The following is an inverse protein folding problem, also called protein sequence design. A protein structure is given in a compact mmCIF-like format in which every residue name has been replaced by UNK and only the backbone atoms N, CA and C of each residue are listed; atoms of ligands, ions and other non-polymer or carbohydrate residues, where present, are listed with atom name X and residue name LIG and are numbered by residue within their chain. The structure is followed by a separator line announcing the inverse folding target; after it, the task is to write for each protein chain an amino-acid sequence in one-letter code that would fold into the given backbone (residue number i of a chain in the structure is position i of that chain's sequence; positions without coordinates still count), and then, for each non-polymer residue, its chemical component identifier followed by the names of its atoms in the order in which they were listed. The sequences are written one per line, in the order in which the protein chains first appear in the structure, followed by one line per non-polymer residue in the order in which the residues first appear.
data_IF_652466409499
#
_entry.id   IF_652466409499
#
_cell.length_a   1.000
_cell.length_b   1.000
_cell.length_c   1.000
_cell.angle_alpha   90.00
_cell.angle_beta   90.00
_cell.angle_gamma   90.00
#
_symmetry.space_group_name_H-M   'P 1'
#
loop_
_entity.id
_entity.type
_entity.pdbx_description
1 polymer ?
#
# COMPACT_ATOMS: atom_id res chain seq x y z
N UNK A 1 -3.57 14.04 -25.42
CA UNK A 1 -5.13 13.33 -25.35
C UNK A 1 -5.53 13.02 -26.03
N UNK A 2 -5.19 13.02 -27.28
CA UNK A 2 -6.26 12.43 -28.53
C UNK A 2 -5.82 11.02 -28.49
N UNK A 3 -4.56 10.18 -28.46
CA UNK A 3 -4.21 9.13 -28.46
C UNK A 3 -4.74 8.30 -26.84
N UNK A 4 -4.71 9.22 -25.73
CA UNK A 4 -5.62 8.55 -24.89
C UNK A 4 -6.89 8.73 -25.01
N UNK A 5 -7.49 9.09 -25.40
CA UNK A 5 -9.00 9.53 -25.77
C UNK A 5 -9.43 8.09 -26.73
N UNK A 6 -8.62 7.78 -27.81
CA UNK A 6 -8.94 6.95 -28.71
C UNK A 6 -8.78 5.15 -27.92
N UNK A 7 -7.63 5.13 -27.06
CA UNK A 7 -7.59 4.38 -26.37
C UNK A 7 -8.06 3.78 -25.40
N UNK A 8 -8.92 4.83 -24.96
CA UNK A 8 -10.05 4.50 -23.26
C UNK A 8 -11.42 4.25 -23.65
N UNK A 9 -11.78 5.11 -25.10
CA UNK A 9 -13.23 4.98 -25.40
C UNK A 9 -13.59 3.67 -26.60
N UNK A 10 -12.54 3.34 -27.47
CA UNK A 10 -12.46 2.61 -28.52
C UNK A 10 -11.22 1.37 -28.49
N UNK A 11 -10.79 0.75 -27.19
CA UNK A 11 -10.08 -0.31 -27.34
C UNK A 11 -10.00 -1.52 -28.38
N UNK A 12 -8.77 -1.88 -29.01
CA UNK A 12 -8.78 -2.73 -29.85
C UNK A 12 -8.71 -4.27 -29.17
N UNK A 13 -9.99 -4.98 -28.71
CA UNK A 13 -9.74 -6.20 -27.58
C UNK A 13 -9.97 -7.38 -28.92
N UNK A 14 -8.85 -7.85 -29.37
CA UNK A 14 -8.46 -8.64 -30.75
C UNK A 14 -8.29 -9.72 -29.42
N UNK A 15 -8.71 -10.85 -30.02
CA UNK A 15 -8.34 -12.51 -29.34
C UNK A 15 -6.77 -12.82 -29.67
N UNK A 16 -6.52 -12.60 -30.42
CA UNK A 16 -5.17 -12.55 -30.38
C UNK A 16 -4.23 -11.68 -29.52
N UNK A 17 -4.30 -10.08 -29.51
CA UNK A 17 -3.79 -10.04 -28.11
C UNK A 17 -3.92 -9.95 -26.83
N UNK A 18 -5.30 -10.11 -26.77
CA UNK A 18 -5.74 -10.97 -25.60
C UNK A 18 -5.46 -12.04 -24.65
N UNK A 19 -4.95 -13.36 -25.91
CA UNK A 19 -4.21 -14.68 -25.07
C UNK A 19 -2.95 -14.31 -25.10
N UNK A 20 -2.06 -13.09 -26.13
CA UNK A 20 -0.87 -12.84 -25.79
C UNK A 20 -0.60 -12.15 -24.62
N UNK A 21 -1.52 -11.43 -24.42
CA UNK A 21 -1.30 -10.24 -22.55
C UNK A 21 -1.82 -11.56 -21.83
N UNK A 22 -2.74 -12.66 -21.32
CA UNK A 22 -2.88 -13.36 -20.23
C UNK A 22 -1.03 -14.43 -19.99
N UNK A 23 -0.34 -14.18 -21.38
CA UNK A 23 0.89 -15.52 -21.10
C UNK A 23 2.26 -14.38 -20.27
N UNK A 24 1.49 -13.03 -20.61
CA UNK A 24 3.04 -12.05 -19.83
C UNK A 24 2.16 -11.74 -18.79
N UNK A 25 0.88 -11.61 -18.41
CA UNK A 25 0.30 -11.57 -17.00
C UNK A 25 0.57 -13.16 -16.22
N UNK A 26 0.70 -13.75 -16.75
CA UNK A 26 0.97 -15.23 -15.75
C UNK A 26 2.65 -15.36 -15.87
N UNK A 27 3.46 -14.54 -16.51
CA UNK A 27 5.04 -14.41 -16.66
C UNK A 27 5.08 -13.72 -15.46
N UNK A 28 4.62 -12.51 -15.06
CA UNK A 28 4.43 -11.69 -14.28
C UNK A 28 4.17 -12.09 -12.85
N UNK A 29 2.59 -12.98 -12.83
CA UNK A 29 3.06 -13.56 -11.42
C UNK A 29 3.56 -14.30 -10.98
N UNK A 30 4.75 -15.14 -12.04
CA UNK A 30 5.14 -16.50 -11.65
C UNK A 30 6.75 -15.62 -11.48
N UNK A 31 7.25 -14.41 -11.77
CA UNK A 31 8.15 -13.45 -10.95
C UNK A 31 8.01 -13.07 -10.07
N UNK A 32 6.29 -12.68 -9.48
CA UNK A 32 6.49 -12.25 -8.13
C UNK A 32 6.23 -13.82 -6.98
N UNK A 33 5.94 -14.26 -7.44
CA UNK A 33 6.12 -15.82 -6.86
C UNK A 33 7.57 -16.03 -6.34
N UNK A 34 8.38 -15.76 -7.59
CA UNK A 34 9.56 -16.28 -7.63
C UNK A 34 10.52 -15.45 -6.74
N UNK A 35 10.53 -14.11 -6.72
CA UNK A 35 10.66 -13.01 -5.62
C UNK A 35 10.60 -13.09 -3.90
N UNK A 36 11.30 -13.98 -3.33
CA UNK A 36 10.72 -13.82 -2.14
C UNK A 36 10.12 -12.92 -1.34
N UNK A 37 10.83 -11.52 -1.66
CA UNK A 37 10.22 -10.02 -0.78
C UNK A 37 9.10 -9.91 -1.72
N UNK A 38 8.51 -10.21 -2.73
CA UNK A 38 7.22 -9.70 -3.53
C UNK A 38 6.49 -10.58 -2.59
N UNK A 39 6.89 -12.09 -2.96
CA UNK A 39 6.15 -13.18 -2.40
C UNK A 39 5.42 -13.08 -0.79
N UNK A 40 6.49 -12.26 0.21
CA UNK A 40 6.13 -12.11 1.25
C UNK A 40 5.04 -10.93 1.04
N UNK A 41 5.00 -9.90 0.63
CA UNK A 41 4.18 -8.44 0.40
C UNK A 41 2.60 -9.38 0.12
N UNK A 42 2.51 -9.88 -1.10
CA UNK A 42 1.38 -11.14 -1.33
C UNK A 42 0.84 -11.52 -0.23
N UNK A 43 1.63 -12.75 0.42
CA UNK A 43 1.26 -13.06 1.53
C UNK A 43 0.56 -12.49 2.75
N UNK A 44 1.52 -11.20 3.10
CA UNK A 44 0.76 -10.92 4.38
C UNK A 44 -0.71 -10.10 4.26
N UNK A 45 -0.59 -9.31 2.96
CA UNK A 45 -2.32 -8.75 2.13
C UNK A 45 -3.07 -10.24 2.68
N UNK A 46 -2.82 -11.23 1.85
CA UNK A 46 -3.89 -12.73 2.12
C UNK A 46 -4.03 -12.75 3.27
N UNK A 47 -2.78 -12.44 4.56
CA UNK A 47 -3.12 -12.66 5.98
C UNK A 47 -3.94 -11.47 6.89
N UNK A 48 -3.77 -10.46 6.53
CA UNK A 48 -4.36 -9.61 7.07
C UNK A 48 -5.92 -9.19 6.83
N UNK A 49 -6.63 -9.71 5.73
CA UNK A 49 -7.53 -9.58 4.44
C UNK A 49 -7.82 -10.90 4.13
N UNK A 50 -8.43 -11.58 4.92
CA UNK A 50 -8.30 -13.32 4.31
C UNK A 50 -9.66 -13.63 3.98
N UNK A 51 -9.75 -13.99 2.56
CA UNK A 51 -11.43 -14.13 2.02
C UNK A 51 -11.85 -13.02 1.60
N UNK A 52 -11.14 -12.24 0.96
CA UNK A 52 -12.16 -11.14 1.05
C UNK A 52 -11.33 -10.46 -0.33
N UNK A 53 -11.82 -9.52 -1.43
CA UNK A 53 -11.30 -8.89 -2.22
C UNK A 53 -10.19 -7.69 -1.86
N UNK A 54 -9.79 -7.36 -0.84
CA UNK A 54 -8.81 -6.39 -0.31
C UNK A 54 -7.18 -7.61 0.04
N UNK A 55 -7.87 -8.56 0.19
CA UNK A 55 -6.60 -9.46 0.51
C UNK A 55 -6.36 -10.48 -1.28
N UNK A 56 -6.78 -9.73 -2.16
CA UNK A 56 -6.35 -10.30 -3.67
C UNK A 56 -5.06 -9.96 -4.10
N UNK A 57 -4.24 -10.53 -4.85
CA UNK A 57 -3.28 -9.80 -5.16
C UNK A 57 -4.06 -9.36 -6.88
N UNK A 58 -3.80 -8.26 -7.21
CA UNK A 58 -4.08 -7.34 -8.19
C UNK A 58 -3.73 -8.04 -9.49
N UNK A 59 -2.86 -8.90 -9.43
CA UNK A 59 -2.44 -9.53 -10.66
C UNK A 59 -3.47 -10.71 -11.28
N UNK A 60 -4.26 -11.28 -10.24
CA UNK A 60 -4.89 -12.01 -9.94
C UNK A 60 -4.12 -13.41 -9.30
N UNK A 61 -4.85 -14.61 -10.06
CA UNK A 61 -4.23 -15.99 -10.02
C UNK A 61 -4.21 -16.40 -11.30
N UNK A 62 -3.12 -17.62 -11.57
CA UNK A 62 -3.41 -17.91 -12.53
C UNK A 62 -4.89 -18.73 -13.47
N UNK A 63 -5.47 -19.14 -12.47
CA UNK A 63 -6.49 -19.52 -12.57
C UNK A 63 -7.82 -18.48 -13.06
N UNK A 64 -7.79 -17.83 -12.04
CA UNK A 64 -8.65 -16.00 -12.48
C UNK A 64 -8.39 -16.00 -13.80
N UNK A 65 -6.69 -15.35 -14.38
CA UNK A 65 -6.15 -15.07 -15.32
C UNK A 65 -7.02 -15.64 -16.43
N UNK A 66 -6.18 -17.18 -16.61
CA UNK A 66 -6.83 -17.96 -17.84
C UNK A 66 -8.68 -18.00 -17.89
N UNK A 67 -8.90 -17.76 -16.68
CA UNK A 67 -10.74 -17.68 -16.66
C UNK A 67 -10.96 -16.70 -17.31
N UNK A 68 -10.23 -15.12 -17.50
CA UNK A 68 -11.16 -14.00 -18.37
C UNK A 68 -11.25 -14.30 -20.00
N UNK A 69 -12.54 -14.27 -20.00
CA UNK A 69 -12.68 -14.44 -21.51
C UNK A 69 -12.39 -12.80 -21.86
N UNK A 70 -12.28 -12.54 -23.66
CA UNK A 70 -12.48 -11.31 -24.45
C UNK A 70 -13.74 -10.59 -23.77
N UNK A 71 -15.13 -11.58 -23.78
CA UNK A 71 -16.01 -10.58 -24.00
C UNK A 71 -16.37 -9.95 -22.40
N UNK A 72 -15.94 -11.09 -21.60
CA UNK A 72 -15.56 -10.83 -20.16
C UNK A 72 -14.82 -9.24 -19.55
N UNK A 73 -13.91 -9.08 -20.30
CA UNK A 73 -13.02 -7.87 -20.41
C UNK A 73 -14.12 -6.96 -20.71
N UNK A 74 -14.36 -7.32 -21.80
CA UNK A 74 -14.79 -6.17 -23.02
C UNK A 74 -16.47 -5.23 -22.30
N UNK A 75 -16.50 -6.64 -21.33
CA UNK A 75 -18.45 -6.26 -20.64
C UNK A 75 -17.37 -5.25 -19.39
N UNK A 76 -16.73 -5.82 -18.63
CA UNK A 76 -15.86 -5.06 -17.94
C UNK A 76 -15.63 -3.68 -17.87
N UNK A 77 -15.18 -3.04 -19.59
CA UNK A 77 -14.62 -1.94 -19.97
C UNK A 77 -15.61 -1.37 -19.88
N UNK A 78 -16.98 -1.59 -20.63
CA UNK A 78 -18.05 -0.86 -20.65
C UNK A 78 -18.76 -0.74 -19.47
N UNK A 79 -18.49 -1.09 -18.20
CA UNK A 79 -19.50 -1.14 -17.03
C UNK A 79 -18.38 -0.31 -16.56
N UNK A 80 -17.22 -0.13 -16.31
CA UNK A 80 -16.20 1.13 -15.58
C UNK A 80 -15.85 2.03 -15.83
N UNK A 81 -15.93 1.79 -17.28
CA UNK A 81 -14.65 3.15 -18.33
C UNK A 81 -15.89 3.86 -18.76
N UNK A 82 -16.22 5.10 -17.89
CA UNK A 82 -17.08 6.06 -18.77
C UNK A 82 -16.84 7.18 -17.47
N UNK A 83 -17.32 8.70 -17.98
CA UNK A 83 -17.42 9.92 -17.38
C UNK A 83 -17.74 9.92 -16.10
N UNK A 84 -18.40 8.93 -15.37
CA UNK A 84 -19.25 9.19 -14.27
C UNK A 84 -18.13 8.37 -13.18
N UNK A 85 -17.13 7.31 -13.63
CA UNK A 85 -16.01 6.71 -12.95
C UNK A 85 -14.73 7.42 -13.47
N UNK A 86 -14.34 8.36 -14.06
CA UNK A 86 -13.19 9.19 -14.37
C UNK A 86 -12.62 10.29 -13.97
N UNK A 87 -11.40 10.78 -14.03
CA UNK A 87 -10.96 12.36 -13.51
C UNK A 87 -10.10 12.44 -14.79
N UNK A 88 -9.72 13.74 -15.33
CA UNK A 88 -9.23 14.26 -16.28
C UNK A 88 -8.04 14.96 -15.69
N UNK A 89 -6.57 15.02 -15.49
CA UNK A 89 -6.00 16.00 -14.61
C UNK A 89 -5.16 16.04 -15.52
N UNK A 90 -4.31 17.41 -15.72
CA UNK A 90 -3.35 18.39 -16.72
C UNK A 90 -2.41 19.37 -15.54
N UNK A 91 -1.34 18.94 -15.36
CA UNK A 91 -0.21 19.68 -15.13
C UNK A 91 0.53 20.05 -16.00
N UNK A 92 1.00 21.62 -15.90
CA UNK A 92 1.81 21.88 -17.01
C UNK A 92 1.75 23.41 -17.44
N UNK A 93 2.60 23.90 -18.97
CA UNK A 93 2.50 24.93 -18.80
C UNK A 93 1.55 25.07 -19.85
N UNK A 94 0.20 25.13 -19.82
CA UNK A 94 -0.97 25.36 -20.62
C UNK A 94 -2.38 26.09 -19.70
N UNK A 95 -2.81 26.90 -20.79
CA UNK A 95 -4.29 27.71 -20.62
C UNK A 95 -5.10 26.80 -20.00
N UNK A 96 -5.87 27.00 -18.83
CA UNK A 96 -6.86 26.08 -18.73
C UNK A 96 -8.12 26.25 -19.41
N UNK A 97 -8.50 27.57 -20.41
CA UNK A 97 -9.57 27.13 -21.41
C UNK A 97 -9.14 26.43 -22.24
N UNK A 98 -7.83 26.39 -22.93
CA UNK A 98 -7.04 24.99 -23.91
C UNK A 98 -7.53 24.00 -23.16
N UNK A 99 -7.33 23.68 -22.05
CA UNK A 99 -7.00 22.12 -21.28
C UNK A 99 -9.04 21.49 -21.57
N UNK A 100 -9.66 22.50 -21.23
CA UNK A 100 -11.28 22.60 -20.71
C UNK A 100 -11.74 21.85 -22.52
N UNK A 101 -11.39 23.14 -23.43
CA UNK A 101 -11.98 22.40 -24.67
C UNK A 101 -11.43 21.71 -25.60
N UNK A 102 -10.05 21.08 -25.05
CA UNK A 102 -9.90 19.94 -25.71
C UNK A 102 -10.16 18.59 -25.06
N UNK A 103 -10.55 18.91 -23.79
CA UNK A 103 -11.44 17.61 -23.39
C UNK A 103 -12.75 17.70 -23.45
N UNK A 104 -13.65 18.62 -23.61
CA UNK A 104 -14.95 18.50 -24.36
C UNK A 104 -15.05 18.13 -25.74
N UNK A 105 -13.60 18.32 -26.31
CA UNK A 105 -14.03 18.15 -28.04
C UNK A 105 -13.78 16.29 -28.03
N UNK A 106 -12.90 15.80 -27.18
CA UNK A 106 -12.20 14.51 -26.89
C UNK A 106 -12.89 13.48 -26.26
N UNK A 107 -13.90 14.00 -25.46
CA UNK A 107 -14.49 13.02 -23.65
C UNK A 107 -16.12 13.68 -24.26
N UNK A 108 -16.33 14.62 -24.84
CA UNK A 108 -17.55 14.97 -24.33
C UNK A 108 -18.66 14.25 -24.75
N UNK A 109 -18.62 13.42 -25.73
CA UNK A 109 -19.62 12.21 -25.96
C UNK A 109 -18.91 11.01 -25.55
N UNK A 110 -18.06 10.63 -24.60
CA UNK A 110 -18.33 9.55 -23.81
C UNK A 110 -19.15 9.00 -23.51
N UNK A 111 -19.37 7.64 -23.82
CA UNK A 111 -20.56 6.77 -23.64
C UNK A 111 -20.80 6.71 -22.29
N UNK A 112 -21.89 7.01 -21.27
CA UNK A 112 -21.99 6.69 -19.83
C UNK A 112 -21.93 5.16 -19.45
N UNK A 113 -21.22 5.27 -18.16
CA UNK A 113 -21.09 3.81 -17.60
C UNK A 113 -22.01 3.81 -16.62
N UNK A 114 -22.25 2.36 -16.19
CA UNK A 114 -22.63 1.88 -15.06
C UNK A 114 -21.10 0.71 -13.90
N UNK A 115 -21.25 1.79 -13.24
CA UNK A 115 -19.83 1.30 -12.38
C UNK A 115 -20.23 0.18 -11.19
N UNK A 116 -19.41 -0.61 -11.08
CA UNK A 116 -19.48 -1.35 -9.90
C UNK A 116 -19.55 -1.28 -8.63
N UNK A 117 -20.34 -1.12 -7.72
CA UNK A 117 -20.04 -0.56 -6.43
C UNK A 117 -18.78 -1.40 -6.09
N UNK A 118 -17.79 -0.68 -4.66
CA UNK A 118 -16.76 -1.46 -4.50
C UNK A 118 -17.33 -2.03 -3.48
N UNK A 119 -16.62 -3.42 -3.08
CA UNK A 119 -16.40 -4.01 -1.26
C UNK A 119 -16.31 -4.09 -0.38
N UNK A 120 -17.08 -3.49 0.49
CA UNK A 120 -15.95 -2.56 1.84
C UNK A 120 -15.37 -3.88 2.56
N UNK A 121 -14.63 -3.39 3.20
CA UNK A 121 -13.42 -4.34 4.16
C UNK A 121 -14.45 -4.67 4.97
N UNK A 122 -14.11 -5.92 5.69
CA UNK A 122 -14.75 -6.37 6.94
C UNK A 122 -13.40 -7.04 7.88
N UNK A 123 -13.49 -6.36 9.12
CA UNK A 123 -12.04 -6.44 10.02
C UNK A 123 -12.84 -7.90 10.49
N UNK A 124 -11.80 -9.02 10.58
CA UNK A 124 -12.31 -10.08 11.56
C UNK A 124 -12.67 -10.00 12.27
N UNK A 125 -13.68 -10.96 12.82
CA UNK A 125 -13.57 -10.99 14.68
C UNK A 125 -13.25 -11.31 15.19
N UNK A 126 -12.08 -12.39 15.10
CA UNK A 126 -10.78 -12.80 15.47
C UNK A 126 -9.71 -12.50 15.96
N UNK A 127 -9.01 -11.64 17.01
CA UNK A 127 -8.00 -11.00 17.51
C UNK A 127 -7.04 -12.33 17.73
N UNK A 128 -6.89 -13.13 17.41
CA UNK A 128 -5.89 -13.68 17.19
C UNK A 128 -4.70 -13.48 16.51
N UNK A 129 -3.20 -13.68 16.72
CA UNK A 129 -2.42 -13.59 15.68
C UNK A 129 -2.52 -14.59 14.71
N UNK A 130 -2.58 -14.07 13.31
CA UNK A 130 -2.32 -14.83 12.06
C UNK A 130 -0.86 -15.30 11.86
N UNK A 131 -0.75 -16.27 11.10
CA UNK A 131 0.46 -16.54 10.46
C UNK A 131 0.40 -17.89 9.57
N UNK A 132 1.19 -17.04 7.91
CA UNK A 132 1.18 -17.63 7.08
C UNK A 132 2.65 -17.27 6.69
N UNK A 133 3.15 -18.93 6.46
CA UNK A 133 4.34 -19.11 6.07
C UNK A 133 3.94 -19.71 4.48
N UNK A 134 4.93 -19.08 2.98
CA UNK A 134 5.65 -19.36 1.93
C UNK A 134 7.09 -20.06 2.22
N UNK A 135 7.28 -21.23 2.27
CA UNK A 135 7.89 -22.63 2.89
C UNK A 135 8.98 -22.77 1.22
N UNK A 136 9.80 -22.16 1.38
CA UNK A 136 10.88 -22.10 0.24
C UNK A 136 12.00 -22.07 0.73
N UNK A 137 13.63 -22.68 0.38
CA UNK A 137 14.35 -22.88 0.36
C UNK A 137 15.10 -21.10 0.01
N UNK A 138 15.59 -20.46 0.69
CA UNK A 138 16.08 -18.86 0.42
C UNK A 138 17.77 -18.86 1.01
N UNK A 139 17.78 -18.07 0.56
CA UNK A 139 19.20 -17.53 1.58
C UNK A 139 19.12 -16.73 2.64
N UNK A 140 17.80 -15.74 2.10
CA UNK A 140 17.18 -15.04 3.45
C UNK A 140 15.59 -15.02 3.88
N UNK A 141 15.68 -15.41 4.77
CA UNK A 141 14.20 -15.33 5.07
C UNK A 141 13.28 -13.82 5.05
N UNK A 142 11.92 -13.47 4.32
CA UNK A 142 11.61 -12.35 4.43
C UNK A 142 10.27 -12.46 5.38
N UNK A 143 10.23 -11.30 6.09
CA UNK A 143 9.32 -11.45 7.16
C UNK A 143 8.40 -10.24 6.85
N UNK A 144 7.21 -10.17 6.99
CA UNK A 144 6.50 -9.02 6.67
C UNK A 144 5.69 -8.84 8.42
N UNK A 145 5.56 -7.94 8.92
CA UNK A 145 4.55 -8.13 10.34
C UNK A 145 3.66 -6.42 10.01
N UNK A 146 2.57 -7.14 10.05
CA UNK A 146 1.58 -6.11 9.37
C UNK A 146 0.17 -6.02 10.88
N UNK A 147 -0.01 -4.79 10.82
CA UNK A 147 -1.50 -4.68 11.79
C UNK A 147 -2.36 -3.54 10.90
N UNK A 148 -3.71 -3.94 11.50
CA UNK A 148 -4.81 -2.67 10.83
C UNK A 148 -4.40 -1.61 10.84
N UNK A 149 -4.77 -0.52 10.06
CA UNK A 149 -4.38 0.62 10.31
C UNK A 149 -5.63 1.54 9.66
N UNK A 150 -5.59 3.05 9.61
CA UNK A 150 -6.40 3.88 9.62
C UNK A 150 -6.66 3.82 7.72
N UNK A 151 -7.92 4.13 7.89
CA UNK A 151 -8.50 4.89 6.10
C UNK A 151 -7.85 5.99 5.55
N UNK A 152 -8.09 6.15 4.45
CA UNK A 152 -7.32 7.31 4.26
C UNK A 152 -8.49 8.85 4.38
N UNK A 153 -9.49 8.74 5.12
CA UNK A 153 -10.47 9.26 5.06
C UNK A 153 -10.88 9.78 7.01
N UNK A 154 -9.42 8.47 7.78
CA UNK A 154 -9.44 8.97 9.14
C UNK A 154 -9.05 10.53 9.55
N UNK A 155 -9.76 10.89 10.23
CA UNK A 155 -8.66 12.48 10.70
C UNK A 155 -7.62 11.91 11.68
N UNK A 156 -6.76 10.49 11.80
CA UNK A 156 -6.06 10.29 12.00
C UNK A 156 -4.86 9.38 11.09
N UNK A 157 -4.81 9.53 9.90
CA UNK A 157 -4.07 9.17 8.89
C UNK A 157 -2.87 10.09 8.82
N UNK A 158 -2.51 11.22 9.17
CA UNK A 158 -1.38 11.98 9.71
C UNK A 158 -0.38 11.75 10.85
N UNK A 159 -0.96 11.03 11.87
CA UNK A 159 -0.21 10.54 12.75
C UNK A 159 -0.16 9.45 12.96
N UNK A 160 -1.02 8.33 11.70
CA UNK A 160 -0.50 7.08 11.62
C UNK A 160 0.66 7.04 10.66
N UNK A 161 0.55 8.20 9.42
CA UNK A 161 1.43 8.38 8.56
C UNK A 161 3.19 9.11 9.29
N UNK A 162 2.90 9.55 10.30
CA UNK A 162 4.34 10.07 11.03
C UNK A 162 4.88 9.15 11.79
N UNK A 163 3.70 8.21 12.31
CA UNK A 163 4.48 6.72 13.22
C UNK A 163 5.30 6.08 12.37
N UNK A 164 4.69 5.84 11.26
CA UNK A 164 5.49 4.71 9.89
C UNK A 164 6.48 5.65 10.01
N UNK A 165 7.23 6.91 9.55
CA UNK A 165 7.88 7.45 9.16
C UNK A 165 9.66 7.39 10.93
N UNK A 166 8.44 7.95 11.90
CA UNK A 166 9.17 7.50 13.18
C UNK A 166 9.85 5.88 13.23
N UNK A 167 9.12 4.86 12.38
CA UNK A 167 8.80 3.27 12.91
C UNK A 167 10.25 2.93 11.88
N UNK A 168 9.84 3.20 10.67
CA UNK A 168 10.78 2.32 9.85
C UNK A 168 10.84 2.81 8.22
N UNK A 169 10.78 4.70 8.19
CA UNK A 169 10.95 5.47 7.25
C UNK A 169 12.06 6.26 6.90
N UNK A 170 13.28 5.27 6.23
CA UNK A 170 14.62 6.73 5.88
C UNK A 170 15.74 5.87 7.16
N UNK A 171 16.34 6.19 7.28
CA UNK A 171 18.01 5.71 7.61
C UNK A 171 18.22 5.97 9.57
N UNK A 172 17.16 7.22 9.88
CA UNK A 172 17.34 7.37 10.86
C UNK A 172 15.99 6.94 11.60
N UNK A 173 15.45 6.04 11.31
CA UNK A 173 14.17 5.54 11.78
C UNK A 173 14.31 4.58 12.85
N UNK A 174 13.42 4.35 13.76
CA UNK A 174 14.15 2.86 15.13
C UNK A 174 14.36 1.80 14.57
N UNK A 175 13.59 1.57 13.44
CA UNK A 175 13.67 -0.29 12.49
C UNK A 175 15.33 -0.09 12.15
N UNK A 176 15.47 0.77 11.23
CA UNK A 176 16.75 1.12 10.74
C UNK A 176 18.05 0.95 11.83
N UNK A 177 17.86 2.27 12.46
CA UNK A 177 18.86 2.29 13.69
C UNK A 177 19.22 0.72 14.07
N UNK A 178 18.41 0.48 14.95
CA UNK A 178 18.06 -0.81 16.07
C UNK A 178 18.53 -2.51 15.26
N UNK A 179 17.97 -2.32 13.96
CA UNK A 179 18.24 -3.71 13.59
C UNK A 179 19.28 -4.25 12.12
N UNK A 180 19.30 -3.07 11.90
CA UNK A 180 20.55 -2.79 10.73
C UNK A 180 22.16 -1.94 11.44
N UNK A 181 21.46 -1.12 11.89
CA UNK A 181 22.96 -0.27 12.47
C UNK A 181 23.33 -1.26 13.84
N UNK A 182 22.86 -1.65 14.80
CA UNK A 182 23.52 -1.58 15.98
C UNK A 182 23.58 -3.11 16.04
N UNK A 183 22.47 -3.85 15.19
CA UNK A 183 22.64 -5.40 15.84
C UNK A 183 23.03 -6.05 14.62
N UNK A 184 22.90 -5.38 13.44
CA UNK A 184 23.54 -6.19 12.01
C UNK A 184 22.36 -7.50 11.59
N UNK A 185 21.26 -7.12 12.29
CA UNK A 185 20.19 -8.36 12.28
C UNK A 185 19.60 -8.71 10.26
N UNK A 186 19.04 -6.89 9.81
CA UNK A 186 19.05 -6.89 8.99
C UNK A 186 19.98 -6.48 8.02
N UNK A 187 19.71 -6.56 6.85
CA UNK A 187 19.96 -5.48 5.46
C UNK A 187 19.04 -4.94 4.89
N UNK A 188 17.72 -5.52 5.03
CA UNK A 188 16.93 -4.38 4.45
C UNK A 188 15.96 -4.25 5.70
N UNK A 189 15.11 -3.44 5.87
CA UNK A 189 14.01 -2.98 6.99
C UNK A 189 13.63 -1.96 6.70
N UNK A 190 12.00 -2.14 6.52
CA UNK A 190 11.55 -0.63 6.71
C UNK A 190 10.05 -1.11 7.04
N UNK A 191 9.63 -0.14 7.13
CA UNK A 191 7.75 0.28 7.74
C UNK A 191 7.15 1.08 6.57
N UNK A 192 6.06 0.22 6.07
CA UNK A 192 5.13 1.31 5.63
C UNK A 192 3.51 1.13 6.00
N UNK A 193 2.81 2.54 5.79
CA UNK A 193 1.45 2.66 5.96
C UNK A 193 0.70 2.98 4.49
N UNK A 194 -0.53 1.85 4.64
CA UNK A 194 -1.25 2.07 3.54
C UNK A 194 -2.41 2.46 3.94
N UNK A 195 -3.06 3.59 3.00
CA UNK A 195 -4.70 4.47 3.13
C UNK A 195 -5.22 4.09 2.28
N UNK A 196 -6.44 3.59 2.31
CA UNK A 196 -7.15 2.92 1.31
C UNK A 196 -8.68 3.61 1.80
N UNK A 197 -9.43 3.42 0.85
CA UNK A 197 -10.67 4.47 1.31
C UNK A 197 -11.42 4.11 2.56
N UNK A 198 -11.64 2.79 3.38
CA UNK A 198 -12.66 1.89 3.85
C UNK A 198 -11.56 1.86 4.84
N UNK A 199 -9.90 1.38 4.72
CA UNK A 199 -9.21 0.74 5.14
C UNK A 199 -8.11 1.21 5.94
N UNK A 200 -6.92 0.48 6.17
CA UNK A 200 -5.27 0.61 6.07
C UNK A 200 -5.04 0.02 6.89
N UNK A 201 -3.65 -0.55 6.42
CA UNK A 201 -2.56 -1.20 7.26
C UNK A 201 -1.09 -0.64 7.56
N UNK A 202 -0.62 -0.93 8.49
CA UNK A 202 0.93 -0.93 8.77
C UNK A 202 1.66 -1.81 8.59
N UNK A 203 2.81 -1.90 7.84
CA UNK A 203 3.57 -3.36 7.59
C UNK A 203 4.89 -2.98 8.00
N UNK A 204 5.37 -3.51 8.72
CA UNK A 204 7.43 -4.00 9.05
C UNK A 204 7.94 -5.05 8.14
N UNK A 205 8.44 -4.45 7.30
CA UNK A 205 9.34 -5.97 6.47
C UNK A 205 10.57 -5.65 6.87
N UNK A 206 11.35 -7.24 7.03
CA UNK A 206 12.72 -7.35 6.79
C UNK A 206 13.25 -8.58 6.08
N UNK A 207 14.26 -8.18 5.44
CA UNK A 207 15.19 -9.61 5.40
C UNK A 207 16.00 -9.91 6.10
N UNK A 208 16.51 -11.00 6.43
CA UNK A 208 17.24 -11.96 7.27
C UNK A 208 17.73 -13.00 7.16
N UNK A 209 18.85 -13.42 7.70
CA UNK A 209 19.33 -14.24 8.09
C UNK A 209 18.40 -15.61 8.63
N UNK A 210 18.09 -16.80 8.05
CA UNK A 210 17.42 -17.89 8.46
C UNK A 210 17.18 -17.89 10.12
N UNK A 211 18.61 -18.54 10.63
CA UNK A 211 19.34 -18.51 11.45
C UNK A 211 18.72 -17.59 12.97
N UNK A 212 18.19 -16.41 12.42
CA UNK A 212 18.27 -14.87 13.12
C UNK A 212 16.62 -14.87 13.31
N UNK A 213 15.70 -15.42 12.74
CA UNK A 213 14.49 -15.09 12.64
C UNK A 213 13.78 -14.85 14.00
N UNK A 214 14.17 -15.73 14.56
CA UNK A 214 13.03 -15.44 16.27
C UNK A 214 13.63 -14.12 17.04
N UNK A 215 15.00 -13.94 16.95
CA UNK A 215 15.40 -12.68 17.49
C UNK A 215 15.04 -11.60 16.74
N UNK A 216 15.03 -11.58 15.37
CA UNK A 216 14.51 -10.40 14.70
C UNK A 216 13.20 -10.27 14.92
N UNK A 217 12.54 -10.91 14.84
CA UNK A 217 10.73 -10.72 15.59
C UNK A 217 10.66 -10.56 17.03
N UNK A 218 11.13 -10.70 17.79
CA UNK A 218 11.00 -10.29 19.35
C UNK A 218 11.85 -8.93 19.19
N UNK A 219 13.12 -8.42 18.01
CA UNK A 219 13.42 -7.26 18.35
C UNK A 219 12.30 -6.13 17.67
N UNK A 220 11.71 -6.58 16.42
CA UNK A 220 10.85 -5.77 15.95
C UNK A 220 9.54 -5.56 16.47
N UNK A 221 9.23 -6.43 17.41
CA UNK A 221 8.20 -6.37 18.50
C UNK A 221 7.90 -5.79 19.69
N UNK A 222 9.37 -5.84 19.93
CA UNK A 222 9.89 -4.73 21.15
C UNK A 222 10.04 -3.16 20.49
N UNK A 223 10.06 -2.92 19.54
CA UNK A 223 10.03 -1.59 18.60
C UNK A 223 9.15 -1.31 18.82
N UNK A 224 8.53 -1.72 18.10
CA UNK A 224 6.78 -1.55 17.56
C UNK A 224 6.38 -1.16 19.32
N UNK A 225 6.37 -2.37 20.77
CA UNK A 225 5.51 -1.66 21.67
C UNK A 225 6.27 -0.61 22.26
N UNK A 226 7.25 0.01 22.37
CA UNK A 226 8.53 1.06 22.66
C UNK A 226 7.85 2.69 22.41
N UNK A 227 6.88 2.51 21.04
CA UNK A 227 6.91 3.35 20.75
C UNK A 227 5.87 4.55 21.02
N UNK A 228 4.76 3.62 22.04
CA UNK A 228 3.40 4.11 22.20
C UNK A 228 4.67 4.82 23.79
N UNK A 229 5.36 4.28 24.19
CA UNK A 229 5.54 5.22 25.17
C UNK A 229 6.19 5.97 25.44
N UNK A 230 7.50 5.54 24.57
CA UNK A 230 8.73 6.36 24.66
C UNK A 230 9.00 7.70 23.63
N UNK A 231 7.99 7.46 22.81
CA UNK A 231 8.21 8.11 21.42
C UNK A 231 8.20 10.06 21.67
N UNK A 232 9.24 10.46 21.33
CA UNK A 232 9.72 11.81 21.39
C UNK A 232 9.47 13.03 20.60
N UNK A 233 9.42 14.17 20.94
CA UNK A 233 9.10 15.74 20.57
C UNK A 233 9.98 15.66 19.77
N UNK A 234 11.20 15.18 19.71
CA UNK A 234 12.39 15.59 18.78
C UNK A 234 12.02 14.77 17.11
N UNK A 235 11.66 13.19 17.34
CA UNK A 235 11.14 12.40 16.59
C UNK A 235 10.15 12.56 15.91
N UNK A 236 8.96 13.30 16.20
CA UNK A 236 8.16 14.06 15.46
C UNK A 236 8.47 14.88 14.86
N UNK A 237 9.37 16.04 15.67
CA UNK A 237 9.65 16.81 14.86
C UNK A 237 10.35 16.51 13.71
N UNK A 238 11.54 15.74 13.70
CA UNK A 238 12.40 14.94 12.33
C UNK A 238 11.14 14.62 11.51
N UNK A 239 10.39 13.62 11.56
CA UNK A 239 9.12 13.05 10.66
C UNK A 239 8.64 14.01 9.92
N UNK A 240 8.02 15.42 11.04
CA UNK A 240 7.07 16.31 10.48
C UNK A 240 8.11 17.20 9.40
N UNK A 241 9.31 17.59 9.38
CA UNK A 241 9.79 17.66 8.54
C UNK A 241 10.42 17.27 7.15
N UNK A 242 10.89 15.98 7.82
CA UNK A 242 10.94 14.75 6.40
C UNK A 242 9.54 14.75 5.64
N UNK A 243 8.72 14.85 5.96
CA UNK A 243 7.25 14.53 5.33
C UNK A 243 6.72 16.04 4.68
N UNK A 244 6.92 16.47 5.10
CA UNK A 244 7.09 18.40 3.93
C UNK A 244 8.07 18.14 3.69
N UNK A 245 9.85 17.89 3.54
CA UNK A 245 10.22 18.04 3.08
C UNK A 245 10.17 17.31 1.62
N UNK A 246 9.66 16.04 1.65
CA UNK A 246 9.17 15.13 0.70
C UNK A 246 7.83 15.63 -0.32
N UNK A 247 6.66 15.69 0.69
CA UNK A 247 5.82 16.54 0.05
C UNK A 247 6.40 17.41 -1.15
N UNK A 248 7.21 18.61 -0.82
CA UNK A 248 7.84 19.59 -1.77
C UNK A 248 8.09 19.26 -2.55
N UNK A 249 9.42 18.75 -2.35
CA UNK A 249 10.64 18.00 -4.06
C UNK A 249 9.62 17.17 -4.55
N UNK A 250 8.66 16.60 -3.97
CA UNK A 250 7.65 15.75 -5.20
C UNK A 250 7.05 16.74 -5.98
N UNK A 251 6.52 17.86 -5.64
CA UNK A 251 5.38 18.64 -6.17
C UNK A 251 6.03 19.33 -7.21
N UNK A 252 7.68 19.44 -7.32
CA UNK A 252 8.77 19.96 -8.44
C UNK A 252 8.17 19.37 -9.60
N UNK A 253 7.71 18.27 -9.91
CA UNK A 253 7.89 17.18 -10.99
C UNK A 253 5.87 17.55 -11.52
N UNK A 254 5.56 17.97 -12.38
CA UNK A 254 4.58 18.18 -13.23
C UNK A 254 3.65 17.08 -13.12
N UNK A 255 4.31 15.70 -13.26
CA UNK A 255 3.23 14.42 -13.01
C UNK A 255 2.92 14.46 -11.90
N UNK A 256 3.97 14.68 -10.87
CA UNK A 256 3.51 14.31 -9.42
C UNK A 256 2.55 15.49 -9.38
N UNK A 257 2.13 16.25 -9.29
CA UNK A 257 0.93 17.63 -9.37
C UNK A 257 -0.13 16.79 -9.81
N UNK A 258 -0.04 16.47 -11.35
CA UNK A 258 -1.30 15.89 -12.16
C UNK A 258 -1.45 14.84 -11.31
N UNK A 259 -0.59 13.75 -10.56
CA UNK A 259 -1.06 12.61 -10.03
C UNK A 259 -2.25 13.15 -8.50
N UNK A 260 -1.01 14.30 -7.92
CA UNK A 260 -1.43 14.35 -7.03
C UNK A 260 -3.57 15.44 -6.77
N UNK A 261 -3.71 16.21 -7.84
CA UNK A 261 -4.83 16.89 -8.19
C UNK A 261 -5.66 15.37 -8.57
N UNK A 262 -4.82 14.53 -9.34
CA UNK A 262 -6.03 13.93 -10.44
C UNK A 262 -6.58 12.83 -8.82
N UNK A 263 -5.76 12.75 -8.29
CA UNK A 263 -5.96 11.36 -6.84
C UNK A 263 -6.76 12.17 -6.21
N UNK A 264 -6.58 12.51 -5.45
CA UNK A 264 -7.56 14.19 -4.66
C UNK A 264 -8.95 13.80 -5.19
N UNK A 265 -8.77 14.27 -6.19
CA UNK A 265 -10.63 14.62 -7.04
C UNK A 265 -10.61 13.53 -6.85
N UNK A 266 -10.62 11.83 -7.91
CA UNK A 266 -11.07 10.90 -7.59
C UNK A 266 -11.27 9.43 -6.17
N UNK A 267 -10.46 10.30 -5.46
CA UNK A 267 -10.80 9.59 -4.53
C UNK A 267 -11.60 10.04 -3.22
N UNK A 268 -11.84 11.63 -3.18
CA UNK A 268 -12.12 12.50 -1.69
C UNK A 268 -13.05 13.01 -2.80
N UNK A 269 -13.02 13.59 -3.86
CA UNK A 269 -14.17 14.86 -4.28
C UNK A 269 -13.60 16.00 -3.65
N UNK A 270 -12.45 16.52 -2.94
CA UNK A 270 -11.86 17.16 -2.50
C UNK A 270 -9.96 17.56 -2.93
N UNK A 271 -9.84 18.56 -3.22
CA UNK A 271 -8.10 18.82 -3.66
C UNK A 271 -7.84 19.81 -2.31
N UNK A 272 -6.82 19.29 -1.07
CA UNK A 272 -6.31 19.90 -0.68
C UNK A 272 -5.20 20.70 -1.01
N UNK A 273 -5.04 22.05 -0.96
CA UNK A 273 -3.16 22.24 -1.17
C UNK A 273 -1.93 21.58 -0.60
N UNK A 274 -1.09 21.90 -1.32
CA UNK A 274 -0.12 21.30 -0.19
C UNK A 274 0.43 21.88 1.21
N UNK A 275 0.17 23.15 1.58
CA UNK A 275 -0.05 24.07 2.31
C UNK A 275 -1.12 23.52 3.60
N UNK A 276 -2.13 23.01 3.02
CA UNK A 276 -3.59 22.70 4.08
C UNK A 276 -2.68 21.42 4.57
N UNK A 277 -2.12 20.88 3.45
CA UNK A 277 -1.58 19.58 4.01
C UNK A 277 -0.07 19.33 5.21
N UNK A 278 0.32 20.46 5.13
CA UNK A 278 1.44 20.56 5.76
C UNK A 278 1.34 21.19 6.75
N UNK A 279 -0.11 21.78 7.31
CA UNK A 279 -0.85 22.57 8.74
C UNK A 279 -1.24 21.24 9.43
N UNK A 280 -1.93 20.01 8.46
CA UNK A 280 -2.47 18.96 8.93
C UNK A 280 -1.06 18.33 9.63
N UNK A 281 0.02 18.17 8.72
CA UNK A 281 0.90 17.18 9.31
C UNK A 281 1.37 18.37 10.33
N UNK A 282 1.95 19.27 10.50
CA UNK A 282 2.47 20.14 11.78
C UNK A 282 1.74 20.03 12.80
N UNK A 283 0.56 19.99 12.70
CA UNK A 283 -0.42 19.62 13.87
C UNK A 283 -0.96 18.79 14.49
N UNK A 284 -0.27 17.41 14.12
CA UNK A 284 0.04 16.42 15.10
C UNK A 284 0.78 16.32 16.58
N UNK A 285 -0.01 15.77 17.34
CA UNK A 285 1.20 16.04 18.45
C UNK A 285 1.50 14.98 18.96
N UNK A 286 2.71 15.11 19.44
CA UNK A 286 3.45 13.29 20.42
C UNK A 286 2.37 12.42 21.20
N UNK A 287 1.16 13.25 21.24
CA UNK A 287 -0.02 12.62 22.28
C UNK A 287 -0.74 11.79 21.16
N UNK A 288 -0.94 12.15 19.90
CA UNK A 288 -1.46 11.60 19.25
C UNK A 288 -0.58 10.40 18.38
N UNK A 289 0.28 10.61 18.22
CA UNK A 289 1.36 9.46 18.12
C UNK A 289 1.38 8.18 18.66
N UNK A 290 1.61 8.70 20.57
CA UNK A 290 1.25 7.20 21.63
C UNK A 290 -0.11 6.93 21.18
N UNK A 291 -1.19 7.80 21.81
CA UNK A 291 -2.58 6.92 21.05
C UNK A 291 -2.86 6.66 19.73
N UNK A 292 -2.19 6.62 18.85
CA UNK A 292 -2.34 5.72 17.51
C UNK A 292 -1.60 4.47 17.51
N UNK A 293 -0.58 4.59 18.13
CA UNK A 293 0.87 3.33 18.30
C UNK A 293 0.18 2.39 19.49
N UNK A 294 -0.48 2.74 20.91
CA UNK A 294 -1.19 2.02 21.47
C UNK A 294 -2.64 1.52 20.92
N UNK A 295 -3.26 2.37 20.12
CA UNK A 295 -4.65 1.49 19.53
C UNK A 295 -4.08 0.12 18.70
N UNK A 296 -3.42 0.57 17.79
CA UNK A 296 -3.10 -0.17 16.55
C UNK A 296 -1.49 -1.03 16.58
N UNK A 297 -0.64 -0.96 17.72
CA UNK A 297 0.06 -1.43 17.58
C UNK A 297 0.29 -2.97 18.82
N UNK A 298 -0.93 -3.32 18.88
CA UNK A 298 -1.30 -3.76 20.19
C UNK A 298 -0.56 -5.57 19.29
N UNK A 299 0.12 -6.46 19.78
CA UNK A 299 0.13 -7.58 20.12
C UNK A 299 -0.86 -8.40 19.56
N UNK A 300 -1.77 -8.72 20.40
CA UNK A 300 -2.99 -9.09 19.74
C UNK A 300 -3.73 -8.83 18.17
N UNK A 301 -3.36 -7.99 17.33
CA UNK A 301 -4.14 -7.65 16.23
C UNK A 301 -2.90 -7.99 14.98
N UNK A 302 -1.55 -8.44 15.91
CA UNK A 302 -0.46 -8.69 14.20
C UNK A 302 -0.73 -9.74 13.59
N UNK A 303 -0.59 -9.78 12.41
CA UNK A 303 -0.60 -10.78 11.29
C UNK A 303 0.93 -10.65 11.00
N UNK A 304 1.41 -11.65 10.76
CA UNK A 304 3.06 -12.13 10.05
C UNK A 304 2.82 -13.29 9.00
N UNK A 305 3.53 -12.51 7.95
CA UNK A 305 4.08 -13.59 6.53
C UNK A 305 5.18 -13.70 6.75
N UNK A 306 5.67 -14.82 6.08
CA UNK A 306 7.20 -15.28 6.56
C UNK A 306 7.04 -16.07 5.07
N UNK A 307 7.92 -15.69 4.09
CA UNK A 307 8.90 -16.50 3.30
C UNK A 307 10.10 -17.20 3.21
N UNK A 308 10.39 -18.15 3.25
CA UNK A 308 11.92 -18.73 4.14
C UNK A 308 11.67 -20.49 4.39
N UNK A 309 12.58 -20.69 4.74
CA UNK A 309 12.98 -22.80 4.84
C UNK A 309 12.07 -22.99 6.28
N UNK A 310 11.11 -22.48 6.85
CA UNK A 310 10.25 -22.88 7.57
C UNK A 310 8.83 -23.57 7.31
N UNK A 311 8.25 -24.63 8.52
CA UNK A 311 7.11 -25.46 7.74
C UNK A 311 6.34 -25.24 9.20
N UNK A 312 6.59 -24.66 10.02
CA UNK A 312 5.49 -24.72 11.09
C UNK A 312 5.02 -23.64 11.66
N UNK A 313 3.79 -22.86 11.33
CA UNK A 313 3.54 -21.50 12.59
C UNK A 313 3.30 -21.98 13.22
N UNK A 314 3.14 -23.28 14.36
CA UNK A 314 3.42 -22.69 15.73
C UNK A 314 4.33 -21.90 16.77
N UNK A 315 5.25 -22.45 16.26
CA UNK A 315 6.83 -21.67 16.76
C UNK A 315 6.21 -20.32 16.40
N UNK A 316 6.27 -19.40 15.70
CA UNK A 316 6.02 -18.21 15.52
C UNK A 316 4.81 -16.96 16.07
N UNK A 317 3.43 -18.18 15.97
CA UNK A 317 2.41 -17.99 17.26
C UNK A 317 2.98 -17.83 18.37
N UNK A 318 3.67 -18.78 18.79
CA UNK A 318 4.22 -18.30 20.52
C UNK A 318 5.04 -17.35 20.30
N UNK A 319 5.60 -16.92 19.46
CA UNK A 319 6.66 -15.79 19.55
C UNK A 319 5.70 -14.60 19.59
N UNK A 320 5.12 -14.32 18.72
CA UNK A 320 4.01 -13.20 18.58
C UNK A 320 3.28 -13.27 19.78
N UNK A 321 3.09 -14.07 20.41
CA UNK A 321 2.31 -14.61 21.91
C UNK A 321 2.47 -13.64 23.42
N UNK A 322 4.15 -13.75 23.15
CA UNK A 322 4.84 -13.86 24.17
C UNK A 322 5.28 -12.45 24.34
#
# INVERSE_FOLDING_TARGET
MDVLSDMLQNPILSEYEHQREKNVILEELAMTYDQPDAYADMLIDQTLWPNQPMGRDVGGTKDSVISISKNSLADYHNRQYGPENSVIAIAGNIAHSVAINETEKLFGNWGKASPLDWHRVQLPESNAPRVTIGNRRTDQAHLALAMNGVSSTDPRKYSMSLLNTILGEGMSSRLFMEMREKRGLAYDVASHASHYKDCGALTAYCGVDPSKIDETLVVLQNELGKISIDASEEELSNAQAFATGRLYLRLEDTRAVMSWLGGQELLFNEVKTPEKVVDEVRSVTIGDIRSVAREFLDPRFYKLAIVGPYRSQGRFKKLLAA
#
